data_IF_533159684660
#
_entry.id   IF_533159684660
#
_cell.length_a   1.000
_cell.length_b   1.000
_cell.length_c   1.000
_cell.angle_alpha   90.00
_cell.angle_beta   90.00
_cell.angle_gamma   90.00
#
_symmetry.space_group_name_H-M   'P 1'
#
loop_
_entity.id
_entity.type
_entity.pdbx_description
1 polymer ?
#
# COMPACT_ATOMS: atom_id res chain seq x y z
N UNK A 1 -4.44 -16.04 -9.12
CA UNK A 1 -4.12 -15.31 -9.52
C UNK A 1 -2.97 -14.76 -9.99
N UNK A 2 -3.16 -13.85 -11.54
CA UNK A 2 -2.12 -13.93 -12.14
C UNK A 2 -1.67 -12.64 -12.31
N UNK A 3 -0.23 -11.88 -11.98
CA UNK A 3 0.55 -10.84 -11.82
C UNK A 3 1.61 -10.36 -12.73
N UNK A 4 1.96 -9.61 -13.05
CA UNK A 4 3.15 -8.91 -13.82
C UNK A 4 3.89 -7.70 -13.01
N UNK A 5 4.93 -7.85 -12.87
CA UNK A 5 5.62 -6.94 -12.09
C UNK A 5 6.87 -5.88 -13.31
N UNK A 6 6.51 -4.39 -12.85
CA UNK A 6 7.48 -3.68 -13.52
C UNK A 6 8.39 -2.97 -13.13
N UNK A 7 9.43 -2.89 -12.98
CA UNK A 7 10.90 -2.13 -12.29
C UNK A 7 10.46 -0.84 -13.57
N UNK A 8 10.45 0.32 -12.94
CA UNK A 8 10.67 1.24 -13.38
C UNK A 8 12.15 1.71 -12.64
N UNK A 9 12.80 2.85 -14.18
CA UNK A 9 14.35 3.12 -13.81
C UNK A 9 14.35 4.05 -12.86
N UNK A 10 13.48 4.88 -11.93
CA UNK A 10 13.21 5.80 -10.31
C UNK A 10 13.47 4.57 -9.56
N UNK A 11 13.41 3.47 -9.34
CA UNK A 11 13.80 2.20 -8.28
C UNK A 11 12.08 2.10 -8.64
N UNK A 12 11.24 2.59 -8.56
CA UNK A 12 9.96 2.06 -8.52
C UNK A 12 9.39 1.19 -8.86
N UNK A 13 8.76 0.15 -8.25
CA UNK A 13 7.87 -1.46 -8.54
C UNK A 13 6.37 -1.36 -8.90
N UNK A 14 5.80 -1.71 -9.76
CA UNK A 14 4.75 -1.36 -10.02
C UNK A 14 4.20 -3.06 -10.15
N UNK A 15 3.19 -3.54 -9.82
CA UNK A 15 2.76 -5.02 -9.45
C UNK A 15 1.48 -4.70 -10.27
N UNK A 16 1.28 -5.17 -11.41
CA UNK A 16 -0.31 -4.77 -12.75
C UNK A 16 -0.55 -6.31 -12.12
N UNK A 17 -2.25 -6.82 -11.70
CA UNK A 17 -2.80 -7.46 -11.41
C UNK A 17 -2.84 -7.86 -13.15
N UNK A 18 -3.32 -9.34 -13.55
CA UNK A 18 -3.49 -9.64 -15.16
C UNK A 18 -4.65 -9.79 -15.03
N UNK A 19 -5.88 -9.04 -15.97
CA UNK A 19 -7.27 -9.88 -15.92
C UNK A 19 -7.84 -11.05 -16.73
N UNK A 20 -7.88 -12.02 -16.01
CA UNK A 20 -9.15 -13.24 -17.05
C UNK A 20 -9.58 -13.37 -16.59
N UNK A 21 -10.67 -14.44 -16.86
CA UNK A 21 -11.58 -15.19 -16.52
C UNK A 21 -11.72 -15.62 -15.02
N UNK A 22 -10.68 -16.59 -14.49
CA UNK A 22 -10.58 -17.13 -13.47
C UNK A 22 -10.27 -15.97 -12.26
N UNK A 23 -10.06 -14.69 -12.68
CA UNK A 23 -9.59 -13.76 -11.77
C UNK A 23 -11.13 -12.97 -11.43
N UNK A 24 -11.74 -12.84 -12.60
CA UNK A 24 -13.49 -11.82 -12.90
C UNK A 24 -14.12 -12.80 -11.46
N UNK A 25 -14.28 -14.15 -11.26
CA UNK A 25 -14.89 -14.78 -10.66
C UNK A 25 -14.84 -14.84 -9.69
N UNK A 26 -13.32 -14.11 -8.65
CA UNK A 26 -13.51 -13.27 -7.35
C UNK A 26 -14.20 -11.78 -7.00
N UNK A 27 -14.44 -11.41 -8.18
CA UNK A 27 -14.66 -9.84 -7.57
C UNK A 27 -16.04 -9.71 -7.22
N UNK A 28 -15.93 -8.97 -6.16
CA UNK A 28 -17.00 -8.42 -5.36
C UNK A 28 -17.11 -6.67 -5.35
N UNK A 29 -18.46 -5.81 -5.94
CA UNK A 29 -18.45 -4.79 -5.63
C UNK A 29 -18.26 -4.11 -4.32
N UNK A 30 -18.92 -5.20 -3.29
CA UNK A 30 -18.59 -4.33 -1.97
C UNK A 30 -17.07 -4.86 -1.98
N UNK A 31 -16.66 -5.52 -2.44
CA UNK A 31 -15.03 -5.05 -1.78
C UNK A 31 -13.83 -4.02 -2.45
N UNK A 32 -13.63 -3.26 -1.92
CA UNK A 32 -12.99 -1.85 -2.51
C UNK A 32 -11.78 -2.75 -3.10
N UNK A 33 -11.14 -4.04 -2.83
CA UNK A 33 -10.13 -4.65 -3.34
C UNK A 33 -9.90 -4.98 -4.25
N UNK A 34 -11.49 -5.40 -4.66
CA UNK A 34 -11.88 -6.04 -6.04
C UNK A 34 -11.51 -5.40 -7.21
N UNK A 35 -11.63 -3.40 -7.17
CA UNK A 35 -11.05 -3.12 -7.88
C UNK A 35 -9.87 -2.41 -8.25
N UNK A 36 -8.46 -3.12 -7.08
CA UNK A 36 -7.39 -2.61 -7.18
C UNK A 36 -7.22 -3.41 -8.93
N UNK A 37 -5.80 -2.15 -9.84
CA UNK A 37 -5.45 -2.59 -11.38
C UNK A 37 -4.12 -2.99 -10.89
N UNK A 38 -3.09 -2.27 -9.85
CA UNK A 38 -2.01 -2.74 -9.44
C UNK A 38 -2.04 -1.93 -8.03
N UNK A 39 -0.20 -2.22 -7.60
CA UNK A 39 0.59 -1.72 -6.36
C UNK A 39 1.58 -1.21 -6.52
N UNK A 40 1.84 0.46 -6.30
CA UNK A 40 2.93 0.64 -6.58
C UNK A 40 3.58 0.66 -5.62
N UNK A 41 4.74 -0.16 -5.45
CA UNK A 41 6.26 0.44 -4.63
C UNK A 41 6.88 1.70 -5.03
N UNK A 42 6.98 2.25 -3.96
CA UNK A 42 8.32 3.25 -4.30
C UNK A 42 9.84 3.35 -3.98
N UNK A 43 9.56 1.85 -2.39
CA UNK A 43 11.22 1.93 -2.30
C UNK A 43 10.73 0.04 -2.88
N UNK A 44 12.32 -0.36 -2.82
CA UNK A 44 12.77 -2.02 -2.95
C UNK A 44 12.20 -2.83 -1.95
N UNK A 45 11.52 -3.66 -2.39
CA UNK A 45 10.73 -4.41 -1.05
C UNK A 45 11.38 -5.44 -0.65
N UNK A 46 12.65 -5.55 -0.87
CA UNK A 46 14.16 -6.39 -0.34
C UNK A 46 14.22 -5.93 1.04
N UNK A 47 14.64 -4.59 1.17
CA UNK A 47 14.82 -4.03 2.35
C UNK A 47 13.71 -4.13 3.68
N UNK A 48 12.13 -4.76 3.46
CA UNK A 48 11.27 -4.14 4.07
C UNK A 48 10.58 -5.51 4.77
N UNK A 49 10.77 -5.82 5.54
CA UNK A 49 10.44 -7.08 6.63
C UNK A 49 8.72 -6.97 6.76
N UNK A 50 8.33 -5.66 6.98
CA UNK A 50 6.95 -4.96 7.01
C UNK A 50 6.67 -4.29 6.24
N UNK A 51 5.25 -3.45 6.00
CA UNK A 51 4.96 -2.45 5.77
C UNK A 51 3.31 -1.89 6.79
N UNK A 52 3.47 -0.91 7.15
CA UNK A 52 1.70 -1.16 7.46
C UNK A 52 0.56 -0.81 6.61
N UNK A 53 -0.16 -1.73 6.16
CA UNK A 53 -1.68 -1.46 5.75
C UNK A 53 -2.94 -0.27 5.85
N UNK A 54 -3.60 0.57 5.76
CA UNK A 54 -4.32 1.64 5.64
C UNK A 54 -5.39 1.09 4.47
N UNK A 55 -6.60 1.26 4.57
CA UNK A 55 -7.33 1.96 3.61
C UNK A 55 -7.85 3.33 3.91
N UNK A 56 -7.69 4.37 2.85
CA UNK A 56 -7.72 5.23 2.43
C UNK A 56 -9.45 5.77 1.45
N UNK A 57 -10.26 6.22 2.54
CA UNK A 57 -11.54 6.26 1.71
C UNK A 57 -11.92 7.63 1.26
N UNK A 58 -11.03 8.63 1.40
CA UNK A 58 -11.14 10.00 0.90
C UNK A 58 -10.11 10.14 -0.34
N UNK A 59 -9.77 9.29 -1.06
CA UNK A 59 -9.00 9.76 -2.21
C UNK A 59 -9.77 10.43 -3.40
N UNK A 60 -9.05 11.27 -3.73
CA UNK A 60 -9.77 12.29 -4.78
C UNK A 60 -9.62 11.99 -6.52
N UNK A 61 -8.86 10.67 -6.72
CA UNK A 61 -8.22 10.10 -8.05
C UNK A 61 -8.30 8.42 -7.68
N UNK A 62 -8.39 7.89 -8.45
CA UNK A 62 -8.22 6.31 -8.78
C UNK A 62 -7.11 6.05 -9.12
N UNK A 63 -5.75 6.64 -9.65
CA UNK A 63 -4.79 6.74 -9.49
C UNK A 63 -3.79 8.21 -9.36
N UNK A 64 -2.31 8.19 -9.53
CA UNK A 64 -1.53 8.94 -9.35
C UNK A 64 -1.08 8.76 -7.33
N UNK A 65 0.13 9.54 -7.13
CA UNK A 65 0.47 9.32 -5.59
C UNK A 65 -0.60 9.42 -4.25
N UNK A 66 -0.65 9.01 -3.24
CA UNK A 66 -1.41 9.35 -2.59
C UNK A 66 0.01 9.48 -1.13
N UNK A 67 -0.48 10.85 -0.49
CA UNK A 67 0.76 11.32 0.52
C UNK A 67 -0.04 11.50 1.80
N UNK A 68 1.37 11.38 2.88
CA UNK A 68 0.62 11.82 4.32
C UNK A 68 1.66 12.76 4.73
N UNK A 69 1.41 14.14 5.52
CA UNK A 69 2.44 14.96 5.85
C UNK A 69 3.04 14.13 6.90
N UNK A 70 2.57 12.86 7.60
CA UNK A 70 3.14 12.65 9.21
C UNK A 70 3.47 11.02 8.99
N UNK A 71 3.79 10.69 7.59
CA UNK A 71 4.09 9.41 7.44
C UNK A 71 5.36 9.27 6.14
N UNK A 72 5.98 7.49 6.04
CA UNK A 72 6.89 7.56 5.04
C UNK A 72 5.76 6.92 4.19
N UNK A 73 5.45 7.23 2.72
CA UNK A 73 4.86 6.51 2.04
C UNK A 73 5.49 5.65 1.44
N UNK A 74 5.48 4.43 1.59
CA UNK A 74 5.95 3.21 1.02
C UNK A 74 5.55 2.71 -0.31
N UNK A 75 4.24 2.83 -0.57
CA UNK A 75 3.48 2.38 -1.47
C UNK A 75 1.77 2.69 -1.80
N UNK A 76 1.10 2.44 -2.80
CA UNK A 76 -0.18 2.51 -2.96
C UNK A 76 -0.91 2.04 -3.85
N UNK A 77 -2.03 1.70 -3.70
CA UNK A 77 -2.92 0.92 -4.74
C UNK A 77 -3.93 1.61 -5.98
N UNK A 78 -3.42 1.62 -7.06
CA UNK A 78 -3.99 2.26 -8.07
C UNK A 78 -5.82 1.48 -8.90
N UNK A 79 -6.42 2.14 -9.22
CA UNK A 79 -8.15 1.30 -9.33
C UNK A 79 -8.17 1.47 -10.71
N UNK A 80 -8.74 -0.11 -10.76
CA UNK A 80 -9.29 0.00 -12.23
C UNK A 80 -10.11 1.13 -13.14
N UNK A 81 -10.28 1.46 -13.97
CA UNK A 81 -11.33 2.58 -14.39
C UNK A 81 -12.64 2.93 -14.08
N UNK A 82 -13.62 1.57 -13.81
CA UNK A 82 -14.94 1.11 -13.93
C UNK A 82 -14.71 1.35 -11.90
N UNK A 83 -13.94 1.55 -11.04
CA UNK A 83 -14.20 1.68 -9.47
C UNK A 83 -14.84 2.94 -9.60
N UNK A 84 -16.10 2.54 -7.96
CA UNK A 84 -16.88 3.48 -7.89
C UNK A 84 -16.39 4.45 -6.99
N UNK A 85 -17.07 5.63 -7.03
CA UNK A 85 -16.87 6.06 -6.15
C UNK A 85 -17.55 6.15 -4.70
N UNK A 86 -17.27 6.39 -3.51
CA UNK A 86 -18.29 5.72 -2.29
C UNK A 86 -19.42 7.08 -2.32
N UNK A 87 -20.53 6.56 -2.02
CA UNK A 87 -21.68 7.42 -2.30
C UNK A 87 -21.65 8.30 -1.38
N UNK A 88 -21.52 8.54 -0.34
CA UNK A 88 -21.30 8.83 0.91
C UNK A 88 -20.39 10.40 1.09
N UNK A 89 -19.06 9.97 0.30
CA UNK A 89 -17.89 10.69 0.53
C UNK A 89 -17.75 11.27 -1.14
N UNK A 90 -18.34 10.79 -1.69
CA UNK A 90 -18.05 10.95 -2.78
C UNK A 90 -16.59 10.94 -3.46
N UNK A 91 -15.44 10.05 -3.16
CA UNK A 91 -14.22 9.84 -3.22
C UNK A 91 -14.34 8.18 -3.26
N UNK A 92 -12.57 7.90 -3.39
CA UNK A 92 -12.12 6.57 -3.97
C UNK A 92 -11.72 5.91 -2.65
N UNK A 93 -11.79 4.56 -2.63
CA UNK A 93 -10.83 3.97 -1.78
C UNK A 93 -9.95 3.60 -2.08
N UNK A 94 -8.49 3.77 -1.52
CA UNK A 94 -7.62 2.86 -2.01
C UNK A 94 -6.64 2.43 -1.01
N UNK A 95 -5.56 1.30 -0.60
CA UNK A 95 -4.44 1.08 0.01
C UNK A 95 -3.54 2.12 -0.33
N UNK A 96 -3.24 2.22 1.21
CA UNK A 96 -1.58 2.83 1.52
C UNK A 96 -0.78 1.94 2.17
N UNK A 97 0.57 1.85 1.71
CA UNK A 97 1.29 1.47 2.52
C UNK A 97 2.49 2.51 3.12
N UNK A 98 2.49 1.88 4.52
CA UNK A 98 3.56 3.02 4.94
C UNK A 98 4.21 2.79 6.07
N UNK A 99 5.35 3.55 6.78
CA UNK A 99 6.02 3.64 8.00
C UNK A 99 5.49 4.79 8.75
N UNK A 100 5.44 4.53 10.09
CA UNK A 100 5.40 5.53 10.53
C UNK A 100 6.89 6.19 11.22
N UNK A 101 7.34 7.26 11.78
CA UNK A 101 9.12 7.58 12.23
C UNK A 101 8.84 6.61 13.20
N UNK A 102 8.14 6.40 14.17
CA UNK A 102 8.43 5.40 15.08
C UNK A 102 8.50 3.92 14.91
N UNK A 103 8.79 3.68 13.41
CA UNK A 103 8.97 1.92 13.39
C UNK A 103 9.98 1.80 12.74
N UNK A 104 10.74 2.82 12.80
CA UNK A 104 12.39 2.77 12.24
C UNK A 104 13.07 1.99 13.94
N UNK A 105 12.17 2.13 14.78
CA UNK A 105 12.85 2.13 16.38
C UNK A 105 12.28 0.97 16.88
N UNK A 106 11.39 -0.07 16.45
CA UNK A 106 11.21 -1.29 16.68
C UNK A 106 11.68 -2.30 16.31
N UNK A 107 11.95 -3.32 18.00
CA UNK A 107 12.22 -4.42 17.70
C UNK A 107 11.81 -5.55 16.51
N UNK A 108 12.76 -5.82 16.01
CA UNK A 108 12.23 -7.24 15.07
C UNK A 108 11.83 -7.92 15.75
N UNK A 109 10.61 -8.72 14.99
CA UNK A 109 9.11 -9.31 15.47
C UNK A 109 8.51 -8.38 16.41
N UNK A 110 8.37 -7.66 16.86
CA UNK A 110 6.98 -6.67 17.17
C UNK A 110 6.39 -6.13 16.26
N UNK A 111 5.64 -6.71 15.19
CA UNK A 111 4.89 -6.19 14.55
C UNK A 111 3.69 -5.39 14.57
N UNK A 112 3.56 -4.34 14.09
CA UNK A 112 2.23 -3.85 14.83
C UNK A 112 1.21 -4.04 14.30
N UNK A 113 -0.13 -3.80 14.71
CA UNK A 113 -1.16 -4.69 14.38
C UNK A 113 -1.79 -4.58 12.90
N UNK A 114 -1.20 -3.59 12.26
CA UNK A 114 -1.38 -3.44 10.39
C UNK A 114 -0.39 -3.53 9.94
N UNK A 115 0.12 -4.61 10.40
CA UNK A 115 1.79 -4.90 9.31
C UNK A 115 1.28 -5.74 8.60
N UNK A 116 1.98 -5.93 7.74
CA UNK A 116 2.02 -6.69 6.37
C UNK A 116 2.77 -7.46 5.84
N UNK A 117 3.33 -8.84 5.08
CA UNK A 117 4.15 -8.69 4.41
C UNK A 117 4.34 -8.21 3.41
N UNK A 118 5.49 -7.06 2.95
CA UNK A 118 4.76 -6.79 1.69
C UNK A 118 4.99 -7.54 0.28
N UNK A 119 5.69 -8.44 0.58
CA UNK A 119 5.97 -9.14 -0.80
C UNK A 119 4.65 -10.12 -1.50
N UNK A 120 3.67 -10.43 -0.33
CA UNK A 120 2.23 -11.27 -0.09
C UNK A 120 1.51 -10.14 -0.61
N UNK A 121 1.77 -8.93 -0.66
CA UNK A 121 0.63 -8.35 -0.98
C UNK A 121 0.38 -7.71 -2.93
N UNK A 122 -0.61 -8.50 -3.17
CA UNK A 122 -0.98 -8.30 -4.49
C UNK A 122 -2.18 -7.09 -4.84
N UNK A 123 -2.75 -6.91 -5.72
CA UNK A 123 -3.85 -5.84 -6.30
C UNK A 123 -4.80 -7.04 -6.25
N UNK A 124 -5.73 -6.73 -5.26
CA UNK A 124 -6.90 -7.20 -5.08
C UNK A 124 -6.95 -8.32 -4.24
N UNK A 125 -5.70 -8.65 -3.33
CA UNK A 125 -5.47 -9.70 -2.13
C UNK A 125 -5.09 -8.60 -1.00
N UNK A 126 -5.65 -9.19 -0.11
CA UNK A 126 -4.82 -8.96 1.81
C UNK A 126 -3.17 -9.40 1.81
N UNK A 127 -2.32 -8.77 2.14
CA UNK A 127 -1.21 -9.13 2.68
C UNK A 127 -1.52 -10.19 3.84
N UNK A 128 -0.29 -10.89 3.44
CA UNK A 128 -0.16 -12.16 4.63
C UNK A 128 0.49 -10.85 6.07
N UNK A 129 0.14 -11.91 7.35
CA UNK A 129 0.89 -11.04 8.27
C UNK A 129 2.77 -11.25 8.22
N UNK A 130 3.50 -10.43 8.38
CA UNK A 130 5.16 -10.48 8.47
C UNK A 130 5.68 -11.63 9.34
N UNK A 131 6.21 -12.30 8.75
CA UNK A 131 6.92 -13.28 9.03
C UNK A 131 8.17 -12.81 10.67
N UNK A 132 8.16 -13.61 11.71
CA UNK A 132 9.45 -13.02 12.45
C UNK A 132 10.50 -14.53 11.79
N UNK A 133 11.83 -13.37 12.07
CA UNK A 133 12.81 -13.48 11.51
C UNK A 133 13.96 -14.51 12.78
N UNK A 134 14.54 -15.26 12.79
CA UNK A 134 15.67 -15.68 13.94
C UNK A 134 16.72 -15.12 14.02
N UNK A 135 17.09 -13.89 13.17
CA UNK A 135 18.18 -13.60 13.24
C UNK A 135 17.82 -11.74 13.77
N UNK A 136 18.69 -11.23 14.82
CA UNK A 136 18.34 -9.64 15.26
C UNK A 136 19.28 -9.21 14.55
N UNK A 137 18.39 -7.66 13.50
CA UNK A 137 19.35 -6.84 12.72
C UNK A 137 18.45 -5.80 12.83
N UNK A 138 19.04 -4.60 12.80
CA UNK A 138 18.72 -3.17 12.76
C UNK A 138 17.87 -3.02 10.90
N UNK A 139 16.74 -2.56 10.96
CA UNK A 139 16.20 -1.77 9.98
C UNK A 139 17.16 -0.50 9.18
N UNK A 140 17.40 -0.56 7.95
CA UNK A 140 18.56 0.31 6.93
C UNK A 140 18.02 1.59 7.50
N UNK A 141 19.21 2.04 7.62
CA UNK A 141 18.99 3.65 7.51
C UNK A 141 18.57 4.60 6.58
N UNK A 142 18.48 4.12 5.19
CA UNK A 142 17.86 4.71 4.30
C UNK A 142 16.12 4.88 4.54
N UNK A 143 15.67 4.21 5.03
CA UNK A 143 14.03 4.49 5.58
C UNK A 143 14.06 5.53 6.42
N UNK A 144 15.01 6.18 6.63
CA UNK A 144 15.07 7.31 7.60
C UNK A 144 14.54 8.96 6.51
N UNK A 145 14.93 8.69 5.18
CA UNK A 145 14.48 9.96 4.47
C UNK A 145 13.00 10.19 4.77
N UNK A 146 12.51 10.89 5.22
CA UNK A 146 10.92 11.47 5.95
C UNK A 146 10.55 12.17 4.57
N UNK A 147 9.43 11.62 4.11
CA UNK A 147 8.59 12.54 3.40
C UNK A 147 8.61 13.36 2.26
N UNK A 148 7.98 13.51 0.61
CA UNK A 148 8.27 14.57 0.38
C UNK A 148 7.18 15.59 1.25
N UNK A 149 8.05 16.90 1.48
CA UNK A 149 6.97 17.83 1.98
C UNK A 149 5.60 17.61 1.25
N UNK A 150 4.44 17.75 2.34
CA UNK A 150 3.19 17.60 1.77
C UNK A 150 2.89 19.35 0.92
N UNK A 151 2.30 19.04 -0.28
CA UNK A 151 1.93 20.19 -0.83
C UNK A 151 1.12 20.80 0.11
N UNK A 152 1.45 22.46 0.14
CA UNK A 152 -0.03 22.79 1.27
C UNK A 152 -0.96 22.95 0.54
N UNK A 153 -2.15 22.67 1.16
CA UNK A 153 -3.40 22.72 0.50
C UNK A 153 -4.00 21.24 0.34
N UNK A 154 -3.26 20.28 -0.21
CA UNK A 154 -3.85 18.62 -0.29
C UNK A 154 -4.50 18.31 1.07
N UNK A 155 -5.91 18.23 0.82
CA UNK A 155 -6.93 17.73 2.07
C UNK A 155 -5.87 16.17 2.43
N UNK A 156 -5.98 16.10 4.09
CA UNK A 156 -5.25 15.11 4.60
C UNK A 156 -5.97 13.69 4.70
N UNK A 157 -5.17 12.58 4.18
CA UNK A 157 -5.91 11.41 3.97
C UNK A 157 -6.34 11.01 5.41
N UNK A 158 -7.67 10.22 4.99
CA UNK A 158 -8.44 9.77 6.08
C UNK A 158 -8.34 8.03 6.05
N UNK A 159 -7.46 7.87 6.74
CA UNK A 159 -6.91 6.58 7.11
C UNK A 159 -7.85 4.99 8.05
N UNK A 160 -8.16 4.63 7.41
CA UNK A 160 -8.86 3.19 8.53
C UNK A 160 -7.88 2.33 8.39
N UNK A 161 -7.41 1.86 9.32
CA UNK A 161 -6.47 0.18 9.68
C UNK A 161 -7.70 -1.05 9.21
N UNK A 162 -6.91 -1.70 8.31
CA UNK A 162 -7.01 -2.86 7.98
C UNK A 162 -7.18 -4.30 9.33
N UNK A 163 -8.50 -4.47 10.18
CA UNK A 163 -8.84 -5.48 10.68
C UNK A 163 -8.63 -6.79 9.85
#
# INVERSE_FOLDING_TARGET
MTTKTFLRPDGVTEVHRVLNESVLGNWSSQDPLSFEKSIVWLEPLDSLDFVREAVVDNARSRRGPLGSPNMIVLGYSKLTPDAPRDPVTGAYTRRLFYWKPSDAQRNMNDFPADAVDPRSVLPGQRGDLPHAVEFDRAYPPALRRAAPAASPGKPQLRLQTVA
#
